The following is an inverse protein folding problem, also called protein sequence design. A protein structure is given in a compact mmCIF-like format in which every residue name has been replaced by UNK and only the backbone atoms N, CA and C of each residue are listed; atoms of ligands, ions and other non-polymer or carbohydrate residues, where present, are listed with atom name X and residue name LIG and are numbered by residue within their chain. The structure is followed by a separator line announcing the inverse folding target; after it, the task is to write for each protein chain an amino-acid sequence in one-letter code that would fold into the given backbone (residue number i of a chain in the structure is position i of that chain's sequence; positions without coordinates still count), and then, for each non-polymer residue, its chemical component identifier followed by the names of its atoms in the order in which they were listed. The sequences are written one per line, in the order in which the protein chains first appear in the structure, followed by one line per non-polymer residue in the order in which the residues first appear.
data_IF_142136804702
#
_entry.id   IF_142136804702
#
_cell.length_a   1.000
_cell.length_b   1.000
_cell.length_c   1.000
_cell.angle_alpha   90.00
_cell.angle_beta   90.00
_cell.angle_gamma   90.00
#
_symmetry.space_group_name_H-M   'P 1'
#
loop_
_entity.id
_entity.type
_entity.pdbx_description
1 polymer ?
#
# COMPACT_ATOMS: atom_id res chain seq x y z
N UNK A 1 -11.88 -0.12 0.61
CA UNK A 1 -11.00 0.95 1.80
C UNK A 1 -10.74 2.13 1.04
N UNK A 2 -11.16 3.13 2.01
CA UNK A 2 -11.43 4.30 2.05
C UNK A 2 -10.00 4.99 2.93
N UNK A 3 -9.26 5.75 1.85
CA UNK A 3 -8.70 6.77 2.45
C UNK A 3 -8.56 8.49 2.13
N UNK A 4 -8.62 8.53 3.41
CA UNK A 4 -8.71 10.21 3.73
C UNK A 4 -9.72 11.42 3.46
N UNK A 5 -10.31 11.70 4.14
CA UNK A 5 -10.40 12.61 5.15
C UNK A 5 -11.66 12.74 6.35
N UNK A 6 -11.23 12.97 7.70
CA UNK A 6 -11.31 11.81 8.59
C UNK A 6 -13.44 12.47 9.27
N UNK A 7 -13.52 13.46 7.73
CA UNK A 7 -15.01 14.11 8.31
C UNK A 7 -16.38 13.19 7.37
N UNK A 8 -15.29 13.23 5.97
CA UNK A 8 -16.20 12.16 4.54
C UNK A 8 -16.61 11.09 4.70
N UNK A 9 -15.65 10.37 5.16
CA UNK A 9 -15.46 8.81 4.80
C UNK A 9 -16.01 8.26 6.60
N UNK A 10 -16.07 9.47 7.57
CA UNK A 10 -17.01 9.20 8.95
C UNK A 10 -17.81 7.98 8.54
N UNK A 11 -18.92 8.84 8.29
CA UNK A 11 -19.66 8.06 7.56
C UNK A 11 -20.13 6.39 7.57
N UNK A 12 -19.09 5.87 6.91
CA UNK A 12 -18.91 4.84 6.36
C UNK A 12 -17.89 3.97 7.09
N UNK A 13 -18.01 4.37 8.13
CA UNK A 13 -16.80 3.81 9.72
C UNK A 13 -17.05 2.68 9.73
N UNK A 14 -16.64 1.54 10.27
CA UNK A 14 -17.45 0.18 10.76
C UNK A 14 -18.69 -0.75 10.05
N UNK A 15 -18.64 -0.46 8.72
CA UNK A 15 -19.19 -0.84 7.86
C UNK A 15 -18.87 -2.38 7.68
N UNK A 16 -19.70 -3.95 7.75
CA UNK A 16 -19.42 -5.06 7.45
C UNK A 16 -18.53 -5.44 6.34
N UNK A 17 -18.69 -4.50 5.15
CA UNK A 17 -17.54 -4.87 3.53
C UNK A 17 -16.30 -4.32 3.97
N UNK A 18 -15.86 -3.52 4.98
CA UNK A 18 -14.57 -2.81 4.72
C UNK A 18 -13.67 -4.27 5.60
N UNK A 19 -12.65 -4.38 4.26
CA UNK A 19 -12.09 -5.34 4.48
C UNK A 19 -10.45 -4.35 5.53
N UNK A 20 -10.74 -3.19 5.90
CA UNK A 20 -9.26 -2.34 6.38
C UNK A 20 -10.68 -1.58 7.53
N UNK A 21 -10.35 -0.96 8.66
CA UNK A 21 -10.64 0.48 9.12
C UNK A 21 -10.71 1.70 8.32
N UNK A 22 -11.38 2.51 8.22
CA UNK A 22 -11.00 3.85 7.30
C UNK A 22 -9.57 4.76 7.66
N UNK A 23 -8.48 4.35 6.66
CA UNK A 23 -7.41 4.85 6.32
C UNK A 23 -7.22 6.26 6.59
N UNK A 24 -6.31 6.97 7.42
CA UNK A 24 -6.35 8.78 7.83
C UNK A 24 -5.13 9.12 7.27
N UNK A 25 -4.19 8.07 7.75
CA UNK A 25 -2.50 8.22 7.29
C UNK A 25 -2.24 7.93 6.02
N UNK A 26 -1.06 8.65 5.34
CA UNK A 26 -0.27 8.64 4.38
C UNK A 26 0.17 7.63 4.29
N UNK A 27 0.90 7.22 5.41
CA UNK A 27 1.91 6.11 5.28
C UNK A 27 0.97 4.77 5.22
N UNK A 28 0.36 4.82 6.22
CA UNK A 28 -0.99 3.47 6.17
C UNK A 28 -1.21 3.25 5.39
N UNK A 29 -1.95 4.26 4.13
CA UNK A 29 -2.47 4.22 2.57
C UNK A 29 -1.31 4.17 2.07
N UNK A 30 0.34 3.84 1.64
CA UNK A 30 1.17 3.29 1.16
C UNK A 30 1.63 2.13 1.42
N UNK A 31 1.11 1.55 2.50
CA UNK A 31 1.44 -0.07 3.05
C UNK A 31 0.59 -0.72 2.57
N UNK A 32 -0.91 -0.52 2.90
CA UNK A 32 -2.27 -0.88 2.74
C UNK A 32 -2.52 -1.73 0.85
N UNK A 33 -1.60 -0.07 -0.18
CA UNK A 33 -2.03 0.00 -1.29
C UNK A 33 -0.89 -1.33 -2.21
N UNK A 34 0.42 -1.47 -1.61
CA UNK A 34 1.68 -2.11 -1.46
C UNK A 34 1.10 -3.52 -1.39
N UNK A 35 0.61 -3.96 -0.24
CA UNK A 35 -0.07 -4.89 0.23
C UNK A 35 -1.25 -5.56 -0.85
N UNK A 36 -2.23 -4.29 -1.36
CA UNK A 36 -3.42 -5.02 -2.20
C UNK A 36 -2.52 -5.60 -3.81
N UNK A 37 -1.24 -4.43 -3.86
CA UNK A 37 -0.68 -5.24 -5.25
C UNK A 37 -0.02 -6.88 -4.88
N UNK A 38 0.10 -7.26 -3.55
CA UNK A 38 0.44 -8.47 -3.08
C UNK A 38 -0.88 -9.49 -3.40
N UNK A 39 -1.86 -9.14 -2.66
CA UNK A 39 -2.91 -9.71 -3.20
C UNK A 39 -3.75 -9.72 -4.25
N UNK A 40 -3.73 -8.98 -5.04
CA UNK A 40 -3.40 -8.92 -6.56
C UNK A 40 -2.96 -10.48 -7.43
N UNK A 41 -1.10 -10.52 -6.99
CA UNK A 41 -0.36 -11.27 -7.05
C UNK A 41 -0.86 -12.87 -6.68
N UNK A 42 -1.31 -12.82 -5.35
CA UNK A 42 -2.15 -14.44 -4.94
C UNK A 42 -3.01 -14.52 -5.79
N UNK A 43 -3.65 -13.46 -5.93
CA UNK A 43 -5.10 -13.85 -6.67
C UNK A 43 -5.41 -14.44 -8.10
N UNK A 44 -3.64 -14.00 -8.52
CA UNK A 44 -3.59 -14.41 -9.69
C UNK A 44 -2.98 -16.00 -9.89
N UNK A 45 -2.18 -16.10 -9.03
CA UNK A 45 -1.61 -17.48 -8.47
C UNK A 45 -2.64 -18.28 -9.00
N UNK A 46 -3.93 -18.04 -7.72
CA UNK A 46 -4.79 -18.90 -7.61
C UNK A 46 -5.96 -19.28 -8.75
N UNK A 47 -5.91 -17.88 -9.76
CA UNK A 47 -6.61 -18.36 -11.10
C UNK A 47 -5.55 -19.17 -11.68
N UNK A 48 -4.23 -18.94 -12.01
CA UNK A 48 -3.28 -20.01 -12.66
C UNK A 48 -3.66 -21.47 -11.76
N UNK A 49 -3.26 -21.52 -10.83
CA UNK A 49 -4.07 -23.03 -10.27
C UNK A 49 -5.39 -23.78 -10.70
N UNK A 50 -5.93 -22.92 -10.60
CA UNK A 50 -7.21 -23.60 -11.08
C UNK A 50 -7.57 -23.25 -12.93
N UNK A 51 -6.54 -23.14 -13.46
CA UNK A 51 -6.58 -22.41 -14.95
C UNK A 51 -7.73 -21.81 -15.12
N UNK A 52 -8.15 -20.94 -14.69
CA UNK A 52 -9.16 -19.53 -14.97
C UNK A 52 -8.75 -18.57 -15.40
N UNK A 53 -9.27 -17.48 -16.56
CA UNK A 53 -8.66 -15.99 -16.84
C UNK A 53 -9.45 -15.06 -15.86
N UNK A 54 -10.38 -15.28 -15.43
CA UNK A 54 -10.58 -14.30 -14.35
C UNK A 54 -11.34 -14.45 -13.34
N UNK A 55 -12.03 -13.58 -12.05
CA UNK A 55 -12.22 -14.10 -10.86
C UNK A 55 -13.80 -14.52 -10.77
N UNK A 56 -14.66 -14.27 -11.97
CA UNK A 56 -15.95 -14.40 -12.36
C UNK A 56 -16.10 -16.13 -12.46
N UNK A 57 -14.79 -16.52 -13.32
CA UNK A 57 -15.20 -18.14 -13.83
C UNK A 57 -14.40 -18.66 -12.55
N UNK A 58 -12.87 -18.46 -12.03
CA UNK A 58 -13.05 -18.97 -10.66
C UNK A 58 -13.48 -19.48 -9.61
N UNK A 59 -14.59 -18.53 -9.62
CA UNK A 59 -15.62 -18.36 -8.61
C UNK A 59 -16.53 -19.83 -8.88
N UNK A 60 -17.20 -20.08 -9.87
CA UNK A 60 -17.66 -21.00 -10.39
C UNK A 60 -16.93 -22.57 -10.56
N UNK A 61 -15.71 -22.27 -10.61
CA UNK A 61 -14.89 -23.33 -11.26
C UNK A 61 -14.77 -24.84 -10.00
N UNK A 62 -15.02 -25.39 -10.46
CA UNK A 62 -14.76 -26.76 -10.23
C UNK A 62 -13.42 -27.17 -9.70
N UNK A 63 -12.24 -26.24 -10.18
CA UNK A 63 -10.90 -26.68 -10.08
C UNK A 63 -10.45 -25.95 -8.70
N UNK A 64 -11.30 -25.06 -8.25
CA UNK A 64 -11.08 -23.83 -6.87
C UNK A 64 -10.49 -24.22 -6.10
N UNK A 65 -9.37 -23.78 -5.53
CA UNK A 65 -8.99 -24.88 -4.12
C UNK A 65 -9.12 -24.28 -3.18
N UNK A 66 -9.65 -22.58 -3.42
CA UNK A 66 -10.13 -22.18 -2.02
C UNK A 66 -11.94 -21.36 -1.89
N UNK A 67 -12.00 -20.54 -0.94
CA UNK A 67 -13.17 -19.79 -0.98
C UNK A 67 -13.26 -19.25 -2.19
N UNK A 68 -15.15 -18.88 -2.79
CA UNK A 68 -15.27 -17.54 -3.96
C UNK A 68 -14.45 -16.32 -3.40
N UNK A 69 -13.25 -16.15 -4.40
CA UNK A 69 -12.88 -14.54 -4.45
C UNK A 69 -13.55 -13.42 -4.00
N UNK A 70 -14.26 -12.18 -3.32
CA UNK A 70 -14.98 -11.57 -3.15
C UNK A 70 -14.51 -10.32 -4.04
N UNK A 71 -15.25 -9.71 -4.93
CA UNK A 71 -14.92 -8.34 -5.70
C UNK A 71 -14.39 -6.93 -4.50
N UNK A 72 -12.80 -6.84 -4.29
CA UNK A 72 -12.71 -5.31 -3.88
C UNK A 72 -12.52 -4.17 -4.39
N UNK A 73 -12.77 -3.42 -4.18
CA UNK A 73 -13.25 -2.00 -4.26
C UNK A 73 -12.11 -1.02 -3.58
N UNK A 74 -11.32 -0.46 -4.32
CA UNK A 74 -10.48 0.69 -3.44
C UNK A 74 -10.58 1.85 -3.52
N UNK A 75 -11.37 2.77 -2.98
CA UNK A 75 -11.48 4.17 -2.73
C UNK A 75 -10.55 5.40 -2.13
N UNK A 76 -10.40 5.99 -3.13
CA UNK A 76 -9.19 7.09 -2.45
C UNK A 76 -10.34 8.02 -2.85
N UNK A 77 -10.37 8.98 -1.96
CA UNK A 77 -11.09 10.05 -1.68
C UNK A 77 -10.26 11.60 -1.98
N UNK A 78 -9.30 11.79 -1.92
CA UNK A 78 -8.63 12.88 -2.51
C UNK A 78 -7.36 12.09 -2.61
N UNK A 79 -6.96 12.38 -3.89
CA UNK A 79 -5.56 11.25 -4.49
C UNK A 79 -4.71 12.32 -4.57
N UNK A 80 -4.59 13.94 -4.34
CA UNK A 80 -3.68 14.67 -4.60
C UNK A 80 -2.89 15.30 -3.30
N UNK A 81 -3.78 14.48 -1.94
CA UNK A 81 -2.83 14.74 -0.87
C UNK A 81 -2.10 13.65 -0.75
N UNK A 82 -2.29 12.10 -0.99
CA UNK A 82 -1.49 11.19 -1.11
C UNK A 82 -0.42 11.14 -2.22
N UNK A 83 -0.41 11.92 -3.55
CA UNK A 83 0.35 12.06 -4.56
C UNK A 83 1.60 12.86 -3.81
N UNK A 84 0.64 14.18 -3.16
CA UNK A 84 1.58 15.38 -2.72
C UNK A 84 3.12 14.99 -1.62
N UNK A 85 2.34 14.13 -1.25
CA UNK A 85 2.96 13.52 -0.03
C UNK A 85 4.10 12.45 -0.10
N UNK A 86 3.46 11.31 -1.04
CA UNK A 86 4.26 9.77 -0.70
C UNK A 86 4.80 10.21 -2.16
N UNK A 87 4.71 10.38 -3.44
CA UNK A 87 4.51 10.59 -4.45
C UNK A 87 4.85 9.78 -5.20
N UNK A 88 5.63 9.21 -6.10
CA UNK A 88 5.82 7.54 -7.02
C UNK A 88 5.59 6.35 -5.77
N UNK A 89 6.06 6.27 -4.43
CA UNK A 89 5.87 5.26 -3.46
C UNK A 89 3.92 4.95 -3.85
N UNK A 90 3.32 6.37 -4.09
CA UNK A 90 2.05 5.68 -3.89
C UNK A 90 1.41 5.33 -5.45
N UNK A 91 2.23 6.65 -5.95
CA UNK A 91 1.80 6.76 -7.92
C UNK A 91 1.88 5.26 -8.41
N UNK A 92 3.07 4.09 -8.19
CA UNK A 92 3.43 3.16 -8.70
C UNK A 92 2.41 2.06 -8.20
N UNK A 93 1.94 1.56 -7.08
CA UNK A 93 0.81 0.58 -6.79
C UNK A 93 -0.65 0.74 -7.14
N UNK A 94 -1.03 2.16 -7.50
CA UNK A 94 -2.30 2.82 -8.29
C UNK A 94 -2.15 2.18 -9.58
N UNK A 95 -1.17 2.88 -10.28
CA UNK A 95 -0.91 2.10 -11.40
C UNK A 95 -0.37 0.71 -11.69
N UNK A 96 0.15 -0.18 -10.95
CA UNK A 96 0.09 -1.88 -10.99
C UNK A 96 -1.30 -1.90 -11.04
N UNK A 97 -2.19 -1.93 -9.80
CA UNK A 97 -3.44 -2.00 -10.01
C UNK A 97 -4.17 -1.94 -11.09
N UNK A 98 -4.52 -0.64 -11.44
CA UNK A 98 -5.23 -0.27 -12.47
C UNK A 98 -5.08 -1.12 -13.77
N UNK A 99 -3.65 -0.98 -14.19
CA UNK A 99 -2.86 -2.12 -15.10
C UNK A 99 -3.71 -3.47 -15.10
N UNK A 100 -3.69 -4.09 -14.27
CA UNK A 100 -3.77 -5.73 -13.84
C UNK A 100 -4.78 -6.25 -13.25
N UNK A 101 -5.21 -5.38 -12.28
CA UNK A 101 -6.17 -5.78 -11.14
C UNK A 101 -7.45 -6.30 -11.08
N UNK A 102 -7.89 -5.79 -13.00
CA UNK A 102 -9.45 -5.75 -13.41
C UNK A 102 -9.57 -7.63 -13.50
N UNK A 103 -9.10 -8.21 -13.78
CA UNK A 103 -9.12 -9.79 -14.24
C UNK A 103 -9.47 -10.51 -12.61
N UNK A 104 -8.57 -10.00 -11.60
CA UNK A 104 -8.74 -10.73 -10.28
C UNK A 104 -9.59 -10.14 -9.57
N UNK A 105 -10.53 -9.18 -9.86
CA UNK A 105 -11.48 -8.57 -9.15
C UNK A 105 -11.48 -7.33 -8.28
N UNK A 106 -10.34 -6.68 -8.43
CA UNK A 106 -10.16 -5.62 -7.92
C UNK A 106 -9.91 -4.33 -8.47
N UNK A 107 -10.94 -2.71 -8.14
CA UNK A 107 -10.97 -1.91 -8.37
C UNK A 107 -10.78 -0.59 -7.73
N UNK A 108 -10.70 0.33 -8.57
CA UNK A 108 -10.01 1.53 -7.91
C UNK A 108 -11.06 3.00 -8.60
N UNK A 109 -11.37 3.49 -7.64
CA UNK A 109 -12.26 4.38 -7.21
C UNK A 109 -11.47 5.98 -7.17
N UNK A 110 -10.64 6.83 -7.89
CA UNK A 110 -9.74 7.63 -7.55
C UNK A 110 -10.37 9.16 -7.60
N UNK A 111 -10.64 9.56 -6.52
CA UNK A 111 -11.44 10.91 -6.29
C UNK A 111 -9.90 12.23 -5.96
N UNK A 112 -10.36 13.10 -6.49
CA UNK A 112 -9.66 14.32 -6.35
C UNK A 112 -10.65 15.59 -6.65
N UNK A 113 -10.07 16.51 -5.18
CA UNK A 113 -10.50 18.12 -5.54
C UNK A 113 -9.82 19.25 -6.51
N UNK A 114 -8.63 17.98 -6.14
CA UNK A 114 -7.51 19.54 -6.94
C UNK A 114 -6.84 18.73 -8.24
N UNK A 115 -7.82 18.87 -9.36
CA UNK A 115 -7.06 18.23 -10.49
C UNK A 115 -6.03 19.10 -11.52
N UNK A 116 -4.86 18.63 -10.84
CA UNK A 116 -3.72 19.16 -11.36
C UNK A 116 -3.03 18.35 -12.37
N UNK A 117 -2.29 18.33 -13.25
CA UNK A 117 -0.91 17.71 -13.82
C UNK A 117 -0.39 16.25 -12.84
N UNK A 118 0.28 17.23 -11.75
CA UNK A 118 1.11 16.52 -11.13
C UNK A 118 0.12 15.55 -10.29
N UNK A 119 -1.07 15.52 -10.19
CA UNK A 119 -2.28 14.38 -9.28
C UNK A 119 -2.73 13.61 -10.33
N UNK A 120 -3.37 14.19 -11.53
CA UNK A 120 -3.61 13.37 -12.45
C UNK A 120 -2.85 13.40 -13.87
N UNK A 121 -2.11 12.42 -13.10
CA UNK A 121 -0.75 12.39 -14.07
C UNK A 121 -0.90 11.23 -15.44
N UNK A 122 0.31 11.31 -16.20
CA UNK A 122 -0.40 10.53 -17.86
C UNK A 122 -0.25 9.30 -17.44
N UNK A 123 0.06 8.74 -16.66
CA UNK A 123 0.40 7.46 -16.06
C UNK A 123 -0.94 7.01 -15.56
N UNK A 124 -1.76 7.18 -14.74
CA UNK A 124 -2.88 7.64 -14.20
C UNK A 124 -3.77 7.37 -15.14
N UNK A 125 -3.60 8.23 -16.28
CA UNK A 125 -4.68 8.88 -17.11
C UNK A 125 -4.75 7.31 -17.94
N UNK A 126 -3.28 6.88 -18.45
CA UNK A 126 -3.22 5.85 -19.70
C UNK A 126 -3.90 4.83 -18.64
N UNK A 127 -4.09 4.37 -17.84
CA UNK A 127 -4.05 3.49 -17.08
C UNK A 127 -5.48 3.23 -16.13
N UNK A 128 -6.28 4.57 -16.13
CA UNK A 128 -7.62 4.56 -15.69
C UNK A 128 -8.29 5.45 -17.06
N UNK A 129 -8.86 4.68 -17.84
CA UNK A 129 -9.78 5.37 -18.67
C UNK A 129 -11.29 5.88 -18.87
N UNK A 130 -11.68 5.27 -18.06
CA UNK A 130 -13.40 5.69 -17.55
C UNK A 130 -13.13 6.48 -16.53
N UNK A 131 -13.63 8.00 -16.52
CA UNK A 131 -13.36 9.11 -16.05
C UNK A 131 -14.84 10.18 -15.41
N UNK A 132 -14.90 10.90 -14.84
CA UNK A 132 -15.94 11.68 -14.20
C UNK A 132 -15.62 12.95 -13.89
N UNK A 133 -16.02 14.43 -14.76
CA UNK A 133 -15.92 15.42 -14.33
C UNK A 133 -17.38 15.95 -13.64
N UNK A 134 -16.96 16.39 -12.15
CA UNK A 134 -18.26 17.16 -12.21
C UNK A 134 -18.01 19.21 -12.50
N UNK A 135 -18.61 19.82 -12.08
CA UNK A 135 -18.70 21.12 -12.17
C UNK A 135 -17.33 21.83 -12.27
N UNK A 136 -16.24 22.25 -12.82
CA UNK A 136 -14.64 22.90 -12.45
C UNK A 136 -14.89 24.26 -12.59
N UNK A 137 -13.65 24.84 -11.85
CA UNK A 137 -13.39 25.90 -12.30
C UNK A 137 -12.72 26.65 -13.63
N UNK A 138 -12.53 25.81 -14.22
CA UNK A 138 -11.81 26.29 -15.50
C UNK A 138 -11.75 25.23 -16.32
N UNK A 139 -11.64 25.41 -17.61
CA UNK A 139 -10.95 24.82 -18.98
C UNK A 139 -9.99 23.83 -18.92
N UNK A 140 -8.59 24.15 -18.34
CA UNK A 140 -7.54 23.76 -17.72
C UNK A 140 -7.77 22.37 -17.04
N UNK A 141 -8.80 22.73 -15.90
CA UNK A 141 -8.72 21.20 -14.88
C UNK A 141 -9.57 20.58 -15.48
N UNK A 142 -10.96 20.93 -16.68
CA UNK A 142 -11.54 20.11 -17.43
C UNK A 142 -10.44 19.17 -18.15
N UNK A 143 -9.53 20.14 -19.27
CA UNK A 143 -8.75 19.16 -19.38
C UNK A 143 -7.63 17.90 -18.90
N UNK A 144 -7.36 18.39 -17.86
CA UNK A 144 -6.66 17.95 -16.97
C UNK A 144 -7.30 16.35 -16.83
N UNK A 145 -8.81 16.51 -16.73
CA UNK A 145 -9.55 15.10 -16.23
C UNK A 145 -9.36 14.59 -17.52
N UNK A 146 -10.67 15.16 -18.45
CA UNK A 146 -10.79 14.70 -19.64
C UNK A 146 -10.10 14.54 -20.62
N UNK A 147 -9.07 15.72 -20.78
CA UNK A 147 -8.52 15.72 -21.81
C UNK A 147 -9.20 16.61 -23.26
N UNK A 148 -10.41 16.86 -22.71
CA UNK A 148 -11.58 17.62 -23.50
C UNK A 148 -12.32 18.81 -22.53
N UNK A 149 -12.32 19.59 -22.72
CA UNK A 149 -12.93 21.12 -22.40
C UNK A 149 -14.88 20.88 -22.20
N UNK A 150 -15.39 21.41 -21.79
CA UNK A 150 -17.07 21.27 -21.22
C UNK A 150 -17.46 21.13 -19.78
N UNK A 151 -16.29 20.88 -18.81
CA UNK A 151 -16.67 20.66 -17.47
C UNK A 151 -16.51 22.20 -16.57
N UNK A 152 -16.19 22.66 -17.33
CA UNK A 152 -16.15 24.41 -16.43
C UNK A 152 -17.71 24.96 -17.09
N UNK A 153 -18.88 24.12 -18.13
CA UNK A 153 -20.15 24.81 -18.36
C UNK A 153 -20.81 23.85 -17.04
N UNK A 154 -20.68 23.04 -16.77
CA UNK A 154 -21.99 22.57 -15.96
C UNK A 154 -22.37 23.41 -14.82
N UNK A 155 -23.45 23.09 -14.71
CA UNK A 155 -24.32 23.74 -13.28
C UNK A 155 -23.92 23.65 -12.00
N UNK A 156 -23.51 22.52 -11.97
CA UNK A 156 -22.74 21.84 -10.05
C UNK A 156 -24.58 20.87 -9.99
N UNK A 157 -24.13 20.85 -8.82
CA UNK A 157 -25.85 19.68 -7.63
C UNK A 157 -26.11 18.32 -8.88
N UNK A 158 -24.63 18.04 -8.91
CA UNK A 158 -24.43 16.60 -9.94
C UNK A 158 -24.56 16.29 -11.22
N UNK A 159 -24.99 18.05 -11.87
CA UNK A 159 -24.62 17.93 -13.28
C UNK A 159 -23.04 16.99 -13.83
N UNK A 160 -22.58 16.49 -14.58
CA UNK A 160 -21.25 15.63 -14.52
C UNK A 160 -21.27 15.08 -15.93
N UNK A 161 -19.68 15.35 -16.71
CA UNK A 161 -19.14 14.83 -17.96
C UNK A 161 -18.82 13.35 -17.52
N UNK A 162 -19.11 12.39 -18.40
CA UNK A 162 -18.84 11.12 -18.20
C UNK A 162 -18.32 10.77 -19.18
N UNK A 163 -16.77 10.36 -18.91
CA UNK A 163 -15.87 9.69 -20.37
C UNK A 163 -15.85 7.98 -20.23
N UNK A 164 -16.66 7.28 -20.82
CA UNK A 164 -16.14 5.85 -20.49
C UNK A 164 -15.09 5.24 -21.26
N UNK A 165 -14.87 4.22 -20.84
CA UNK A 165 -12.98 4.02 -21.68
C UNK A 165 -13.48 3.68 -23.43
N UNK A 166 -14.75 3.25 -23.98
CA UNK A 166 -15.21 2.84 -24.87
C UNK A 166 -15.53 4.06 -26.39
N UNK A 167 -15.61 5.22 -25.35
CA UNK A 167 -16.57 6.43 -26.39
C UNK A 167 -15.29 7.40 -26.11
N UNK A 168 -15.29 8.06 -27.37
CA UNK A 168 -14.19 8.98 -27.88
C UNK A 168 -14.87 10.30 -27.63
N UNK A 169 -15.86 10.64 -26.68
CA UNK A 169 -16.49 12.12 -26.28
C UNK A 169 -17.30 11.29 -24.85
N UNK A 170 -17.02 12.53 -23.94
CA UNK A 170 -18.36 12.39 -22.79
C UNK A 170 -18.95 12.68 -23.02
N UNK A 171 -19.75 11.69 -21.82
CA UNK A 171 -21.58 12.11 -22.70
C UNK A 171 -22.02 12.69 -21.10
N UNK A 172 -22.90 13.65 -21.17
CA UNK A 172 -23.63 14.25 -19.97
C UNK A 172 -24.45 13.84 -19.54
N UNK A 173 -24.32 13.50 -17.95
CA UNK A 173 -25.39 13.31 -17.34
C UNK A 173 -25.67 13.78 -15.54
N UNK A 174 -26.55 13.35 -15.23
CA UNK A 174 -27.22 14.00 -13.95
C UNK A 174 -27.32 12.91 -12.78
N UNK A 175 -25.77 13.28 -11.85
CA UNK A 175 -26.33 12.67 -10.65
C UNK A 175 -27.27 13.06 -10.03
N UNK A 176 -27.68 12.06 -8.99
CA UNK A 176 -28.63 12.43 -8.05
C UNK A 176 -28.49 12.85 -6.89
N UNK A 177 -29.25 13.67 -5.85
CA UNK A 177 -28.73 14.17 -4.86
C UNK A 177 -29.02 13.08 -3.85
N UNK A 178 -28.04 13.21 -2.92
CA UNK A 178 -27.75 11.82 -1.91
C UNK A 178 -27.62 12.44 -0.27
N UNK A 179 -28.64 12.97 0.39
CA UNK A 179 -28.53 13.62 1.80
C UNK A 179 -27.14 12.72 2.35
N UNK A 180 -27.13 13.32 3.74
CA UNK A 180 -26.51 12.86 4.93
C UNK A 180 -27.28 12.00 5.58
N UNK A 181 -28.58 12.36 5.56
CA UNK A 181 -29.10 11.34 6.20
C UNK A 181 -30.18 10.08 5.48
N UNK A 182 -29.89 10.04 3.98
CA UNK A 182 -29.77 8.46 3.25
C UNK A 182 -28.31 7.81 3.50
N UNK A 183 -27.11 8.25 3.65
CA UNK A 183 -26.45 7.87 3.73
C UNK A 183 -26.06 7.00 4.97
N UNK A 184 -26.59 8.34 6.14
CA UNK A 184 -26.58 7.43 7.40
C UNK A 184 -27.67 6.25 7.85
N UNK A 185 -28.74 6.80 7.02
CA UNK A 185 -29.53 5.23 7.05
C UNK A 185 -29.26 3.98 6.24
N UNK A 186 -28.55 4.22 4.98
CA UNK A 186 -27.93 2.78 4.74
C UNK A 186 -26.85 2.32 5.18
N UNK A 187 -25.46 3.08 5.71
CA UNK A 187 -24.65 2.69 6.40
C UNK A 187 -25.09 2.18 8.26
N UNK A 188 -26.22 2.77 8.34
CA UNK A 188 -26.38 1.89 9.52
C UNK A 188 -27.34 0.84 9.61
N UNK A 189 -28.43 0.74 8.57
CA UNK A 189 -28.47 -0.30 7.81
C UNK A 189 -27.83 -1.70 7.74
N UNK A 190 -26.73 -1.64 7.15
CA UNK A 190 -25.19 -2.73 6.86
C UNK A 190 -24.88 -3.17 8.22
N UNK A 191 -24.47 -2.20 9.17
CA UNK A 191 -23.83 -2.01 10.90
C UNK A 191 -24.56 -3.08 11.66
N UNK A 192 -26.03 -3.05 11.51
CA UNK A 192 -26.90 -3.76 12.22
C UNK A 192 -26.88 -4.70 12.23
N UNK A 193 -26.26 -5.71 10.56
CA UNK A 193 -26.42 -7.06 10.15
C UNK A 193 -25.42 -7.80 10.42
N UNK A 194 -24.21 -6.72 10.08
CA UNK A 194 -22.62 -7.73 11.01
C UNK A 194 -21.69 -6.71 11.62
N UNK A 195 -20.83 -7.38 12.20
CA UNK A 195 -19.71 -6.41 12.49
C UNK A 195 -18.74 -6.82 11.06
N UNK A 196 -17.96 -5.55 10.90
CA UNK A 196 -16.45 -5.74 10.10
C UNK A 196 -15.52 -6.97 10.56
N UNK A 197 -15.33 -7.85 9.59
CA UNK A 197 -13.86 -8.90 10.12
C UNK A 197 -12.51 -7.85 9.11
N UNK A 198 -12.27 -6.95 9.58
CA UNK A 198 -10.61 -6.62 9.03
C UNK A 198 -9.50 -7.75 8.87
N UNK A 199 -8.67 -7.45 7.45
CA UNK A 199 -7.94 -8.56 7.09
C UNK A 199 -6.43 -7.43 7.81
N UNK A 200 -5.98 -8.47 8.71
CA UNK A 200 -4.77 -7.97 9.01
C UNK A 200 -3.57 -8.31 8.28
N UNK A 201 -3.28 -8.89 7.17
CA UNK A 201 -2.38 -9.00 6.42
C UNK A 201 -2.42 -7.59 5.45
N UNK A 202 -3.63 -6.81 4.93
CA UNK A 202 -3.80 -5.61 4.03
C UNK A 202 -2.69 -4.41 5.20
N UNK A 203 -2.96 -4.60 6.37
CA UNK A 203 -2.30 -3.76 7.38
C UNK A 203 -1.49 -3.40 7.98
N UNK A 204 -0.31 -4.92 7.49
CA UNK A 204 0.93 -5.78 7.72
C UNK A 204 1.73 -4.28 7.11
N UNK A 205 2.45 -3.57 8.34
CA UNK A 205 3.83 -3.05 7.76
C UNK A 205 3.23 -1.33 8.12
N UNK A 206 1.99 -1.28 8.23
CA UNK A 206 1.26 0.40 8.30
C UNK A 206 1.79 1.15 9.88
N UNK A 207 2.01 0.22 10.69
CA UNK A 207 2.59 0.85 12.11
C UNK A 207 4.19 1.07 12.01
N UNK A 208 5.12 0.71 11.17
CA UNK A 208 5.80 0.96 10.71
C UNK A 208 5.80 2.88 10.39
N UNK A 209 6.09 3.56 11.21
CA UNK A 209 6.98 4.96 11.32
C UNK A 209 8.13 4.84 10.40
N UNK A 210 8.00 5.91 9.29
CA UNK A 210 8.95 6.01 8.52
C UNK A 210 10.79 6.18 8.47
N UNK A 211 10.92 4.66 9.04
CA UNK A 211 12.20 3.83 8.63
C UNK A 211 12.08 3.02 7.65
N UNK A 212 12.57 3.26 6.25
CA UNK A 212 12.93 2.97 5.19
C UNK A 212 13.78 1.05 6.17
N UNK A 213 13.06 0.14 6.45
CA UNK A 213 13.62 -1.20 7.20
C UNK A 213 12.79 -1.79 7.17
N UNK A 214 12.54 -2.73 6.18
CA UNK A 214 11.88 -4.41 6.06
C UNK A 214 11.73 -5.45 7.36
N UNK A 215 9.94 -5.02 7.42
CA UNK A 215 9.02 -6.80 7.53
C UNK A 215 10.31 -7.88 7.46
N UNK A 216 11.29 -7.66 7.42
CA UNK A 216 12.11 -8.91 7.14
C UNK A 216 12.79 -9.72 8.36
N UNK A 217 13.12 -11.03 8.12
CA UNK A 217 13.85 -12.01 9.43
C UNK A 217 14.48 -11.04 10.83
N UNK A 218 14.70 -10.02 10.32
CA UNK A 218 15.54 -8.79 11.46
C UNK A 218 14.72 -8.03 11.59
N UNK A 219 13.37 -7.73 12.04
CA UNK A 219 12.37 -6.52 12.74
C UNK A 219 12.68 -6.48 14.04
N UNK A 220 12.90 -7.27 14.44
CA UNK A 220 13.41 -7.92 16.05
C UNK A 220 14.21 -6.56 16.70
N UNK A 221 15.24 -6.68 15.90
CA UNK A 221 16.42 -6.03 15.69
C UNK A 221 16.15 -4.28 15.44
N UNK A 222 15.11 -4.40 15.21
CA UNK A 222 14.77 -2.39 15.47
C UNK A 222 14.33 -2.36 16.75
N UNK A 223 14.15 -3.28 17.65
CA UNK A 223 13.32 -2.76 19.26
C UNK A 223 14.86 -2.89 19.94
N UNK A 224 16.01 -3.80 19.33
CA UNK A 224 16.87 -4.02 20.35
C UNK A 224 17.78 -2.88 19.88
N UNK A 225 17.93 -2.70 18.99
CA UNK A 225 19.55 -2.29 18.24
C UNK A 225 19.62 -0.30 18.57
N UNK A 226 20.59 0.22 18.84
CA UNK A 226 20.85 1.43 18.92
C UNK A 226 20.76 2.15 17.39
N UNK A 227 21.01 1.24 16.63
CA UNK A 227 21.01 2.22 15.09
C UNK A 227 19.68 1.41 13.99
N UNK A 228 19.30 2.65 13.71
CA UNK A 228 17.55 2.17 13.08
C UNK A 228 18.15 1.15 11.74
N UNK A 229 19.03 1.20 11.14
CA UNK A 229 19.99 0.56 10.01
C UNK A 229 20.59 -0.91 10.51
N UNK A 230 20.10 -1.61 11.71
CA UNK A 230 20.46 -2.25 11.97
C UNK A 230 20.22 -4.02 11.15
N UNK A 231 18.59 -3.50 11.50
CA UNK A 231 17.99 -4.99 10.89
C UNK A 231 18.21 -4.68 9.31
N UNK A 232 18.97 -3.87 8.18
CA UNK A 232 18.81 -3.63 6.86
C UNK A 232 20.33 -4.34 6.55
N UNK A 233 20.73 -3.50 7.26
CA UNK A 233 22.44 -4.38 7.68
C UNK A 233 22.86 -5.73 7.76
N UNK A 234 21.49 -6.29 8.78
CA UNK A 234 21.57 -7.74 9.01
C UNK A 234 21.39 -8.54 7.64
N UNK A 235 20.14 -8.31 7.31
CA UNK A 235 19.91 -8.43 6.15
C UNK A 235 20.57 -8.47 5.16
N UNK A 236 21.49 -7.59 4.67
CA UNK A 236 22.07 -7.60 3.74
C UNK A 236 23.74 -8.70 3.88
N UNK A 237 23.81 -8.67 5.41
CA UNK A 237 24.97 -9.33 5.51
C UNK A 237 24.28 -10.98 5.41
N UNK A 238 23.41 -11.34 5.46
CA UNK A 238 22.50 -12.77 5.60
C UNK A 238 22.79 -13.17 3.84
N UNK A 239 22.36 -12.13 2.72
CA UNK A 239 21.85 -12.11 1.38
C UNK A 239 23.35 -12.34 1.02
N UNK A 240 24.06 -11.47 1.63
CA UNK A 240 25.87 -11.57 0.64
C UNK A 240 26.74 -12.71 1.43
N UNK A 241 25.87 -13.69 2.61
CA UNK A 241 26.84 -14.58 3.03
C UNK A 241 28.62 -13.62 3.86
N UNK A 242 28.67 -12.35 3.76
CA UNK A 242 29.96 -11.49 3.90
C UNK A 242 29.04 -10.45 4.78
N UNK A 243 29.81 -10.59 6.13
CA UNK A 243 29.81 -9.84 6.57
C UNK A 243 31.01 -8.60 6.97
N UNK A 244 31.35 -7.35 6.20
CA UNK A 244 32.41 -6.32 6.64
C UNK A 244 31.48 -4.87 6.37
N UNK A 245 33.03 -4.32 7.02
CA UNK A 245 32.68 -3.04 7.35
C UNK A 245 32.81 -2.30 5.76
N UNK A 246 33.50 -2.22 5.03
CA UNK A 246 33.53 -1.40 3.62
C UNK A 246 32.63 -1.94 3.02
N UNK A 247 31.72 -3.37 3.16
CA UNK A 247 30.54 -3.63 2.64
C UNK A 247 29.38 -3.24 2.79
N UNK A 248 29.04 -2.58 3.99
CA UNK A 248 28.60 -2.28 4.73
C UNK A 248 28.47 -0.38 4.50
N UNK A 249 29.78 0.06 4.09
CA UNK A 249 29.76 1.32 4.06
C UNK A 249 29.28 1.37 2.64
N UNK A 250 29.78 0.87 1.46
CA UNK A 250 29.25 0.81 0.43
C UNK A 250 27.72 0.71 0.08
N UNK A 251 26.89 -0.21 0.63
CA UNK A 251 25.91 -0.50 0.53
C UNK A 251 24.58 0.07 1.35
N UNK A 252 25.21 0.48 2.01
CA UNK A 252 24.14 2.05 3.06
C UNK A 252 24.88 3.23 2.92
N UNK A 253 25.75 3.36 2.36
CA UNK A 253 26.10 4.78 1.97
C UNK A 253 26.51 5.40 3.33
N UNK A 254 27.27 4.71 4.36
CA UNK A 254 27.38 5.08 5.85
C UNK A 254 28.97 5.35 6.11
N UNK A 255 29.39 6.02 6.99
CA UNK A 255 30.56 6.62 7.57
C UNK A 255 31.30 5.64 7.84
N UNK A 256 32.38 5.39 8.07
CA UNK A 256 33.02 4.21 8.61
C UNK A 256 32.84 4.08 10.29
N UNK A 257 32.51 4.90 11.42
CA UNK A 257 32.19 4.62 12.58
C UNK A 257 30.53 4.29 12.37
N UNK A 258 29.86 4.17 11.92
CA UNK A 258 28.64 3.63 12.04
C UNK A 258 28.85 2.45 11.35
N UNK A 259 28.78 2.44 10.33
CA UNK A 259 29.36 1.12 9.61
C UNK A 259 29.91 0.23 10.81
N UNK A 260 31.20 0.78 11.21
CA UNK A 260 31.59 -0.23 12.90
C UNK A 260 30.78 -0.53 13.76
N UNK A 261 29.78 0.41 14.13
CA UNK A 261 28.43 0.12 15.24
C UNK A 261 27.69 -1.02 14.55
N UNK A 262 27.24 -0.69 13.51
CA UNK A 262 26.44 -1.87 13.24
C UNK A 262 27.63 -2.84 13.04
N UNK A 263 28.19 -3.38 12.75
CA UNK A 263 29.02 -4.43 12.97
C UNK A 263 28.77 -5.36 14.49
N UNK A 264 29.23 -4.33 15.00
CA UNK A 264 29.43 -4.59 16.72
C UNK A 264 27.94 -4.88 17.18
N UNK A 265 26.80 -3.93 16.94
CA UNK A 265 25.35 -4.34 17.43
C UNK A 265 24.97 -6.06 16.42
N UNK A 266 25.35 -6.03 15.56
CA UNK A 266 25.39 -7.55 14.92
C UNK A 266 25.48 -8.59 15.38
N UNK A 267 27.21 -8.25 15.95
CA UNK A 267 27.49 -9.69 16.78
C UNK A 267 27.31 -9.60 18.06
N UNK A 268 26.91 -8.35 18.91
CA UNK A 268 26.15 -8.45 20.30
C UNK A 268 25.22 -9.56 20.16
N UNK A 269 24.38 -9.10 18.96
CA UNK A 269 23.05 -10.24 18.51
C UNK A 269 22.86 -11.29 18.30
N UNK A 270 24.20 -12.27 17.71
CA UNK A 270 24.95 -13.35 17.85
C UNK A 270 24.47 -13.54 15.56
N UNK A 271 24.54 -12.68 15.08
CA UNK A 271 24.02 -12.64 13.58
C UNK A 271 25.87 -12.28 12.63
N UNK A 272 26.44 -12.18 14.07
CA UNK A 272 28.05 -12.32 12.70
C UNK A 272 29.18 -12.59 14.12
N UNK A 273 30.10 -13.61 14.06
CA UNK A 273 30.94 -13.94 14.68
C UNK A 273 31.87 -12.73 15.21
N UNK A 274 33.20 -12.85 15.85
CA UNK A 274 33.63 -11.74 16.55
C UNK A 274 35.01 -11.30 15.77
N UNK A 275 35.62 -10.36 15.41
CA UNK A 275 36.66 -9.62 14.87
C UNK A 275 37.92 -10.77 15.14
N UNK A 276 38.21 -11.00 13.60
CA UNK A 276 39.59 -11.97 13.85
C UNK A 276 40.69 -10.74 14.49
N UNK A 277 41.31 -11.34 15.25
CA UNK A 277 42.20 -10.03 16.33
C UNK A 277 43.54 -10.01 15.30
N UNK A 278 44.28 -11.68 14.24
CA UNK A 278 44.71 -11.45 13.06
C UNK A 278 44.85 -11.08 12.28
N UNK A 279 43.31 -10.59 11.43
CA UNK A 279 43.15 -10.13 10.33
C UNK A 279 42.09 -9.35 10.20
N UNK A 280 42.09 -7.86 10.99
CA UNK A 280 41.21 -6.70 11.10
C UNK A 280 40.23 -6.53 9.98
N UNK A 281 41.01 -6.71 8.85
CA UNK A 281 40.34 -6.67 7.51
C UNK A 281 39.23 -7.92 7.28
N UNK A 282 39.22 -8.58 7.67
CA UNK A 282 39.05 -9.94 7.10
C UNK A 282 37.17 -9.68 7.45
N UNK A 283 36.33 -10.33 6.14
CA UNK A 283 35.33 -10.73 6.70
C UNK A 283 34.48 -11.14 7.49
N UNK A 284 33.93 -11.02 8.76
CA UNK A 284 33.45 -11.80 9.88
C UNK A 284 32.44 -12.77 9.70
N UNK A 285 32.30 -14.05 9.82
CA UNK A 285 31.35 -15.07 10.05
C UNK A 285 30.17 -15.06 10.18
N UNK A 286 28.83 -14.68 9.42
CA UNK A 286 27.93 -14.78 9.34
C UNK A 286 26.79 -16.10 9.83
N UNK A 287 26.11 -16.23 10.68
CA UNK A 287 25.32 -17.29 11.44
C UNK A 287 24.25 -17.01 11.38
N UNK A 288 23.54 -18.46 11.22
CA UNK A 288 22.61 -18.70 11.22
C UNK A 288 21.37 -18.35 12.43
N UNK A 289 20.04 -19.01 11.96
CA UNK A 289 18.88 -18.13 12.81
C UNK A 289 19.11 -18.85 14.52
N UNK A 290 19.76 -20.26 14.65
CA UNK A 290 19.98 -21.14 15.61
C UNK A 290 21.11 -20.15 16.82
N UNK A 291 21.88 -19.36 16.13
CA UNK A 291 22.95 -18.48 17.28
C UNK A 291 22.47 -17.10 17.80
N UNK A 292 21.40 -16.65 16.64
CA UNK A 292 20.90 -15.62 17.01
C UNK A 292 20.29 -14.76 19.04
N UNK A 293 21.09 -14.57 19.53
CA UNK A 293 20.36 -13.79 20.28
C UNK A 293 18.82 -13.23 20.58
N UNK A 294 17.92 -13.12 20.01
CA UNK A 294 16.97 -12.44 20.29
C UNK A 294 16.46 -11.88 21.89
N UNK A 295 16.68 -10.74 22.49
CA UNK A 295 16.29 -10.15 23.25
C UNK A 295 15.54 -11.14 24.33
N UNK A 296 15.74 -11.52 25.65
CA UNK A 296 15.38 -12.39 26.76
C UNK A 296 14.43 -11.24 26.86
N UNK A 297 12.79 -11.63 26.60
CA UNK A 297 12.25 -11.44 27.14
C UNK A 297 12.13 -11.16 28.82
N UNK A 298 11.97 -10.16 29.96
CA UNK A 298 11.96 -9.57 30.95
C UNK A 298 10.90 -10.75 31.48
N UNK A 299 10.89 -11.64 31.38
CA UNK A 299 10.00 -12.93 32.21
C UNK A 299 10.24 -13.88 33.07
N UNK A 300 12.06 -14.29 33.66
CA UNK A 300 12.83 -14.95 33.81
C UNK A 300 13.63 -14.38 34.74
N UNK A 301 13.45 -13.42 35.58
CA UNK A 301 14.01 -12.88 36.84
C UNK A 301 13.18 -13.01 37.73
N UNK A 302 11.96 -14.01 37.93
CA UNK A 302 11.41 -14.20 39.33
C UNK A 302 11.58 -15.96 39.86
N UNK A 303 13.05 -16.37 40.71
CA UNK A 303 13.10 -17.04 41.16
C UNK A 303 14.24 -16.69 42.03
#
# INVERSE_FOLDING_TARGET
MCIRDSVELAAYRDMPHLETPVIVESHEARAVLTNIVQEMEQRYEALAGAMERNITAYNVSARRTGKPMPFMVVVIDELADLILREGRKVEDPIVKIAQKARAVGIHLVLATQRPSVNVVTGLIKANVPSRIAFAMASNVDSRTVLDAPGAEDLIGRGDMLYQPADLPRPIRLQGVFVSDAEVHAITEFWRQQSEPTYNRDLLAGSDAEDGEGGGGQFAWLARSAEDELAPRAAEMVMQTGRASTSMLQTKLKVGFNRATRLMDEMEKHGIIGPLDGRNPGAPRAVYGPENWLRGASDADLDD
#
